data_IF_874160828458
#
_entry.id   IF_874160828458
#
_cell.length_a   1.000
_cell.length_b   1.000
_cell.length_c   1.000
_cell.angle_alpha   90.00
_cell.angle_beta   90.00
_cell.angle_gamma   90.00
#
_symmetry.space_group_name_H-M   'P 1'
#
loop_
_entity.id
_entity.type
_entity.pdbx_description
1 polymer ?
#
# COMPACT_ATOMS: atom_id res chain seq x y z
N UNK A 1 14.32 -4.14 -5.18
CA UNK A 1 13.26 -3.59 -5.85
C UNK A 1 12.67 -3.30 -4.38
N UNK A 2 12.17 -2.13 -4.18
CA UNK A 2 11.29 -1.82 -3.06
C UNK A 2 10.12 -1.13 -3.59
N UNK A 3 8.93 -1.89 -3.45
CA UNK A 3 7.51 -0.98 -3.33
C UNK A 3 6.69 -1.21 -2.07
N UNK A 4 6.68 0.31 -2.19
CA UNK A 4 5.43 1.14 -0.67
C UNK A 4 4.40 0.68 -1.31
N UNK A 5 3.43 0.05 -0.29
CA UNK A 5 2.04 -0.21 -0.36
C UNK A 5 1.30 0.02 0.76
N UNK A 6 1.03 1.58 0.37
CA UNK A 6 -0.21 2.01 1.78
C UNK A 6 -1.36 1.23 1.20
N UNK A 7 -1.85 0.70 2.82
CA UNK A 7 -3.79 0.07 2.35
C UNK A 7 -4.69 1.13 3.59
N UNK A 8 -5.96 0.78 2.97
CA UNK A 8 -6.59 1.97 4.07
C UNK A 8 -7.01 0.48 4.84
N UNK A 9 -8.64 0.00 4.48
CA UNK A 9 -8.69 -1.35 5.49
C UNK A 9 -8.36 -2.66 4.90
N UNK A 10 -9.39 -3.44 5.42
CA UNK A 10 -9.34 -4.89 4.76
C UNK A 10 -10.16 -5.39 3.55
N UNK A 11 -11.20 -4.04 3.37
CA UNK A 11 -11.91 -4.62 2.17
C UNK A 11 -10.87 -3.88 1.07
N UNK A 12 -10.26 -3.29 0.77
CA UNK A 12 -9.34 -2.89 -0.37
C UNK A 12 -8.04 -3.90 -0.31
N UNK A 13 -7.83 -4.36 0.72
CA UNK A 13 -6.84 -5.05 1.06
C UNK A 13 -7.25 -6.41 0.35
N UNK A 14 -8.12 -6.93 0.51
CA UNK A 14 -8.87 -7.86 -0.34
C UNK A 14 -9.44 -7.97 -1.62
N UNK A 15 -9.34 -6.86 -1.57
CA UNK A 15 -9.46 -6.38 -3.52
C UNK A 15 -7.72 -6.46 -3.92
N UNK A 16 -7.48 -5.83 -3.46
CA UNK A 16 -5.88 -5.41 -4.24
C UNK A 16 -4.61 -6.22 -3.92
N UNK A 17 -4.62 -7.04 -2.64
CA UNK A 17 -3.81 -7.58 -2.23
C UNK A 17 -2.79 -8.85 -3.24
N UNK A 18 -4.20 -9.47 -3.81
CA UNK A 18 -3.44 -10.69 -4.58
C UNK A 18 -2.93 -9.85 -6.31
N UNK A 19 -3.47 -8.76 -6.68
CA UNK A 19 -3.00 -8.45 -7.88
C UNK A 19 -1.47 -7.30 -7.42
N UNK A 20 -1.32 -6.65 -6.07
CA UNK A 20 -0.18 -6.13 -5.56
C UNK A 20 0.94 -7.15 -5.86
N UNK A 21 0.88 -7.91 -5.00
CA UNK A 21 1.51 -8.98 -4.59
C UNK A 21 2.46 -9.93 -5.68
N UNK A 22 1.46 -9.88 -7.16
CA UNK A 22 1.40 -10.56 -8.44
C UNK A 22 2.70 -9.41 -9.42
N UNK A 23 2.29 -8.08 -8.57
CA UNK A 23 2.81 -7.37 -9.52
C UNK A 23 4.37 -7.28 -9.17
N UNK A 24 4.70 -7.08 -7.63
CA UNK A 24 5.70 -7.31 -7.15
C UNK A 24 6.85 -8.45 -7.23
N UNK A 25 6.30 -10.04 -7.68
CA UNK A 25 6.51 -10.72 -8.00
C UNK A 25 7.52 -11.06 -9.17
N UNK A 26 6.77 -10.07 -10.04
CA UNK A 26 7.36 -10.45 -11.55
C UNK A 26 8.31 -8.89 -11.52
N UNK A 27 8.17 -8.30 -10.57
CA UNK A 27 9.49 -7.48 -10.71
C UNK A 27 10.74 -8.17 -9.76
N UNK A 28 10.39 -9.09 -9.15
CA UNK A 28 11.63 -9.79 -7.92
C UNK A 28 11.67 -8.56 -7.11
N UNK A 29 10.91 -8.39 -6.45
CA UNK A 29 10.57 -6.81 -5.02
C UNK A 29 10.03 -7.20 -4.22
N UNK A 30 10.55 -6.53 -2.89
CA UNK A 30 9.97 -7.09 -1.78
C UNK A 30 8.89 -5.78 -1.81
N UNK A 31 7.80 -5.76 -1.09
CA UNK A 31 6.79 -4.96 -0.49
C UNK A 31 6.88 -4.42 1.06
N UNK A 32 6.78 -3.38 0.90
CA UNK A 32 6.70 -2.42 2.15
C UNK A 32 5.17 -2.26 2.53
N UNK A 33 4.36 -2.76 3.26
CA UNK A 33 3.04 -2.62 3.39
C UNK A 33 2.73 -1.70 4.73
N UNK A 34 1.98 -0.27 4.47
CA UNK A 34 2.01 0.26 5.48
C UNK A 34 0.47 0.48 5.66
N UNK A 35 -0.33 0.45 6.76
CA UNK A 35 -1.67 0.89 7.17
C UNK A 35 -1.49 2.22 7.96
N UNK A 36 -2.16 3.40 7.69
CA UNK A 36 -1.67 4.56 7.93
C UNK A 36 -3.45 4.71 8.70
N UNK A 37 -3.42 5.00 10.24
CA UNK A 37 -4.65 5.08 10.97
C UNK A 37 -4.32 6.57 11.81
N UNK A 38 -5.74 7.27 12.24
CA UNK A 38 -5.52 8.11 13.22
C UNK A 38 -5.57 7.34 14.85
N UNK A 39 -5.54 7.69 15.61
CA UNK A 39 -5.50 7.33 16.74
C UNK A 39 -6.28 6.40 17.26
N UNK A 40 -6.57 5.62 18.27
CA UNK A 40 -7.29 4.38 18.57
C UNK A 40 -7.17 3.00 17.89
N UNK A 41 -8.42 3.61 17.24
CA UNK A 41 -8.76 2.17 16.16
C UNK A 41 -7.56 1.18 15.61
N UNK A 42 -7.70 0.23 15.88
CA UNK A 42 -6.42 -0.75 15.18
C UNK A 42 -6.57 -1.79 14.61
N UNK A 43 -7.99 -2.50 15.16
CA UNK A 43 -8.13 -3.38 14.51
C UNK A 43 -8.39 -3.99 12.87
N UNK A 44 -9.04 -3.07 12.59
CA UNK A 44 -9.31 -3.08 10.87
C UNK A 44 -7.68 -3.16 10.32
N UNK A 45 -6.77 -2.02 10.59
CA UNK A 45 -5.19 -2.06 10.46
C UNK A 45 -4.95 -3.33 10.20
N UNK A 46 -4.46 -4.09 11.74
CA UNK A 46 -4.07 -5.03 11.55
C UNK A 46 -4.38 -6.38 11.00
N UNK A 47 -6.07 -6.54 10.17
CA UNK A 47 -6.53 -7.31 9.55
C UNK A 47 -5.99 -6.95 8.11
N UNK A 48 -5.98 -5.88 7.77
CA UNK A 48 -5.48 -5.34 6.56
C UNK A 48 -3.95 -6.15 5.95
N UNK A 49 -3.17 -5.64 7.09
CA UNK A 49 -1.76 -6.26 6.97
C UNK A 49 -1.44 -7.28 7.32
N UNK A 50 -2.66 -8.15 7.90
CA UNK A 50 -2.49 -9.93 7.69
C UNK A 50 -3.04 -10.44 6.31
N UNK A 51 -3.64 -9.91 5.82
CA UNK A 51 -3.97 -10.41 4.70
C UNK A 51 -3.14 -10.10 3.35
N UNK A 52 -2.38 -8.66 3.56
CA UNK A 52 -1.17 -8.80 2.59
C UNK A 52 -0.04 -9.71 2.91
N UNK A 53 -0.01 -10.22 4.28
CA UNK A 53 0.97 -11.10 4.89
C UNK A 53 1.05 -12.42 3.94
N UNK A 54 -0.70 -12.14 4.16
CA UNK A 54 -1.07 -13.83 3.91
C UNK A 54 -0.51 -14.41 2.41
N UNK A 55 -1.03 -12.75 1.43
CA UNK A 55 -1.05 -13.52 0.29
C UNK A 55 0.73 -13.41 -0.23
N UNK A 56 1.31 -12.42 0.57
CA UNK A 56 2.82 -12.38 0.16
C UNK A 56 3.60 -13.38 0.59
N UNK A 57 2.84 -14.17 1.26
CA UNK A 57 3.96 -15.00 1.91
C UNK A 57 3.35 -16.44 0.94
N UNK A 58 2.36 -16.93 0.89
CA UNK A 58 1.80 -17.77 -0.48
C UNK A 58 2.80 -17.65 -1.77
N UNK A 59 2.44 -16.31 -2.20
CA UNK A 59 3.15 -16.12 -3.16
C UNK A 59 5.03 -16.10 -3.28
N UNK A 60 4.98 -16.01 -1.86
CA UNK A 60 6.98 -16.01 -1.58
C UNK A 60 7.54 -14.73 -1.85
N UNK A 61 6.78 -13.90 -1.47
CA UNK A 61 7.06 -12.36 -1.64
C UNK A 61 7.53 -11.94 -0.65
N UNK A 62 8.74 -11.15 -0.54
CA UNK A 62 9.21 -10.89 0.98
C UNK A 62 8.79 -9.43 1.25
N UNK A 63 8.34 -9.43 2.87
CA UNK A 63 7.80 -8.13 3.05
C UNK A 63 7.88 -7.80 4.37
N UNK A 64 7.32 -6.60 4.47
CA UNK A 64 7.81 -5.97 5.90
C UNK A 64 6.15 -5.07 6.00
N UNK A 65 5.30 -5.31 7.32
CA UNK A 65 4.08 -4.64 7.28
C UNK A 65 4.16 -3.96 8.58
N UNK A 66 4.07 -2.34 8.08
CA UNK A 66 4.31 -1.62 9.10
C UNK A 66 2.81 -0.55 9.65
N UNK A 67 2.44 -0.67 10.67
CA UNK A 67 1.96 -0.15 10.99
C UNK A 67 1.67 0.92 11.58
N UNK A 68 0.87 1.96 11.11
CA UNK A 68 1.53 3.85 11.44
C UNK A 68 0.29 4.55 11.88
N UNK A 69 0.34 5.62 12.72
CA UNK A 69 0.03 6.60 13.04
C UNK A 69 0.10 7.93 12.21
N UNK A 70 -0.44 8.68 11.73
CA UNK A 70 -0.44 10.04 11.38
C UNK A 70 -1.39 10.83 10.41
N UNK A 71 -0.94 11.50 9.52
CA UNK A 71 -1.74 12.45 8.50
C UNK A 71 -1.21 11.54 6.71
N UNK A 72 -2.10 10.77 6.20
CA UNK A 72 -1.92 9.81 5.29
C UNK A 72 -0.59 10.30 4.42
N UNK A 73 -0.70 11.44 3.75
CA UNK A 73 0.21 11.79 2.84
C UNK A 73 1.67 12.12 3.25
N UNK A 74 1.92 12.68 4.65
CA UNK A 74 3.01 12.70 4.91
C UNK A 74 3.23 11.75 5.65
N UNK A 75 3.09 10.37 5.92
CA UNK A 75 3.22 9.18 6.18
C UNK A 75 3.83 8.37 5.00
N UNK A 76 3.24 8.05 4.08
CA UNK A 76 3.52 7.98 2.96
C UNK A 76 4.60 8.21 2.23
N UNK A 77 4.67 9.42 2.20
CA UNK A 77 6.01 10.52 2.27
C UNK A 77 7.64 9.81 2.96
N UNK A 78 7.10 9.51 4.25
CA UNK A 78 8.29 9.41 5.24
C UNK A 78 8.80 7.94 4.97
N UNK A 79 7.78 7.12 5.18
CA UNK A 79 7.99 5.84 4.81
C UNK A 79 8.86 5.27 3.40
N UNK A 80 7.92 6.39 2.22
CA UNK A 80 8.84 6.13 0.98
C UNK A 80 10.46 6.52 0.96
N UNK A 81 10.45 7.13 1.56
CA UNK A 81 11.78 8.24 1.81
C UNK A 81 12.73 6.70 2.92
N UNK A 82 12.19 6.84 3.82
CA UNK A 82 13.30 6.09 4.83
C UNK A 82 13.02 4.50 4.17
N UNK A 83 12.36 3.64 3.48
CA UNK A 83 12.73 2.64 2.92
C UNK A 83 13.12 2.45 1.26
N UNK A 84 13.50 4.18 1.20
CA UNK A 84 14.05 4.21 -0.13
C UNK A 84 13.49 3.31 -1.44
N UNK A 85 12.12 3.32 -1.68
CA UNK A 85 11.18 2.52 -2.07
C UNK A 85 11.21 3.18 -3.88
N UNK A 86 11.23 2.32 -4.68
CA UNK A 86 11.28 2.31 -6.16
C UNK A 86 9.91 2.67 -6.88
N UNK A 87 9.00 2.45 -6.20
CA UNK A 87 7.64 2.23 -6.55
C UNK A 87 6.81 2.34 -5.45
N UNK A 88 5.70 2.94 -5.61
CA UNK A 88 4.52 3.18 -4.80
C UNK A 88 3.13 2.82 -5.46
N UNK A 89 2.92 1.66 -5.03
CA UNK A 89 1.33 1.15 -5.61
C UNK A 89 -0.19 1.41 -4.88
N UNK A 90 -1.28 1.99 -4.90
CA UNK A 90 -2.17 2.14 -4.62
C UNK A 90 -3.59 1.99 -4.97
N UNK A 91 -4.03 1.26 -4.01
CA UNK A 91 -5.55 0.89 -4.56
C UNK A 91 -6.42 1.88 -4.27
N UNK A 92 -7.86 1.65 -5.70
CA UNK A 92 -8.76 2.60 -5.23
C UNK A 92 -9.55 1.69 -4.25
N UNK A 93 -10.45 2.56 -3.26
CA UNK A 93 -11.62 2.51 -2.49
C UNK A 93 -12.43 2.00 -3.95
N UNK A 94 -13.81 1.08 -2.85
CA UNK A 94 -15.31 0.96 -3.72
C UNK A 94 -15.80 2.57 -3.93
N UNK A 95 -16.30 2.88 -5.37
CA UNK A 95 -16.64 4.21 -5.80
C UNK A 95 -15.78 5.15 -5.82
N UNK A 96 -14.84 5.00 -5.52
CA UNK A 96 -13.54 6.37 -5.50
C UNK A 96 -12.55 5.61 -5.94
N UNK A 97 -11.35 6.77 -6.57
CA UNK A 97 -10.31 6.87 -6.74
C UNK A 97 -9.76 7.06 -5.47
N UNK A 98 -7.76 6.78 -5.59
CA UNK A 98 -7.20 7.50 -4.71
C UNK A 98 -7.39 9.71 -4.53
N UNK A 99 -7.58 10.04 -3.93
CA UNK A 99 -8.10 11.43 -3.65
C UNK A 99 -6.75 11.86 -4.47
N UNK A 100 -7.05 12.85 -5.51
CA UNK A 100 -6.09 13.42 -6.32
C UNK A 100 -4.69 14.80 -5.73
N UNK A 101 -4.92 15.68 -4.25
CA UNK A 101 -4.42 15.66 -3.66
C UNK A 101 -3.47 14.95 -3.00
N UNK A 102 -3.60 14.11 -2.60
CA UNK A 102 -2.28 13.05 -1.86
C UNK A 102 -1.44 12.44 -2.78
N UNK A 103 -2.19 12.01 -4.05
CA UNK A 103 -1.11 11.26 -5.05
C UNK A 103 0.09 12.53 -5.12
N UNK A 104 -0.52 14.08 -5.63
CA UNK A 104 -0.12 15.29 -6.36
C UNK A 104 1.27 15.43 -5.02
N UNK A 105 0.87 15.52 -3.49
CA UNK A 105 1.59 15.91 -2.45
C UNK A 105 3.05 14.71 -2.80
N UNK A 106 2.50 13.18 -2.85
CA UNK A 106 3.20 12.44 -2.90
C UNK A 106 4.40 12.49 -4.21
N UNK A 107 3.41 13.29 -5.10
CA UNK A 107 4.67 13.22 -6.31
C UNK A 107 5.60 14.41 -6.40
N UNK A 108 5.39 15.38 -5.85
CA UNK A 108 5.77 16.43 -5.67
C UNK A 108 7.17 16.35 -4.28
N UNK A 109 7.12 15.52 -3.77
CA UNK A 109 7.67 14.94 -2.20
C UNK A 109 8.84 13.70 -2.56
N UNK A 110 8.21 12.89 -3.55
CA UNK A 110 9.53 11.93 -3.47
C UNK A 110 9.88 11.25 -4.83
N UNK A 111 10.89 10.97 -5.12
CA UNK A 111 11.32 10.36 -6.39
C UNK A 111 10.69 9.16 -7.40
N UNK A 112 9.56 8.04 -6.29
CA UNK A 112 9.26 6.79 -6.90
C UNK A 112 8.07 7.42 -7.67
N UNK A 113 7.60 6.82 -8.34
CA UNK A 113 6.72 6.95 -8.94
C UNK A 113 5.80 5.85 -9.08
N UNK A 114 4.29 6.71 -8.98
CA UNK A 114 2.83 6.20 -8.23
C UNK A 114 2.20 5.38 -9.43
N UNK A 115 2.11 4.24 -9.15
CA UNK A 115 1.00 3.17 -9.88
C UNK A 115 -0.45 3.33 -8.90
N UNK A 116 -1.44 3.77 -9.46
CA UNK A 116 -2.80 3.29 -8.88
C UNK A 116 -3.73 2.37 -9.84
N UNK A 117 -3.76 1.37 -8.77
CA UNK A 117 -5.10 0.17 -9.48
C UNK A 117 -6.35 0.66 -9.19
N UNK A 118 -7.17 0.93 -10.29
CA UNK A 118 -8.65 0.78 -10.25
C UNK A 118 -9.32 -0.07 -9.53
N UNK A 119 -10.32 0.26 -8.67
CA UNK A 119 -11.35 -0.71 -7.69
C UNK A 119 -11.93 -1.75 -9.13
N UNK A 120 -11.70 -2.87 -9.01
CA UNK A 120 -12.64 -4.05 -9.62
C UNK A 120 -13.43 -4.32 -9.14
N UNK A 121 -14.93 -4.80 -9.48
CA UNK A 121 -15.94 -6.24 -9.16
C UNK A 121 -15.63 -7.78 -10.16
N UNK A 122 -14.38 -7.34 -11.11
CA UNK A 122 -14.50 -8.51 -11.81
C UNK A 122 -13.57 -9.28 -10.97
N UNK A 123 -14.00 -10.59 -10.76
CA UNK A 123 -13.43 -11.73 -9.79
C UNK A 123 -12.64 -12.49 -10.82
#
# INVERSE_FOLDING_TARGET
>A
MKILVPTAGPEPARMNALRIVRIAKRFNAEIVVVHIRDQGESREGDMALEIFSKVATEEKVPHKLIPAIGEISSTIIGQARFNEVDLIIMGATEGRGVAGWIVDRIMANTDAPVLILPWSKVD
#
